data_IF_717645693668
#
_entry.id   IF_717645693668
#
_cell.length_a   1.000
_cell.length_b   1.000
_cell.length_c   1.000
_cell.angle_alpha   90.00
_cell.angle_beta   90.00
_cell.angle_gamma   90.00
#
_symmetry.space_group_name_H-M   'P 1'
#
loop_
_entity.id
_entity.type
_entity.pdbx_description
1 polymer ?
#
# COMPACT_ATOMS: atom_id res chain seq x y z
N UNK A 1 15.30 3.42 19.58
CA UNK A 1 14.85 4.59 19.64
C UNK A 1 13.18 4.71 18.30
N UNK A 2 12.80 5.26 18.58
CA UNK A 2 11.10 5.14 17.51
C UNK A 2 11.69 6.37 16.75
N UNK A 3 11.87 6.42 15.53
CA UNK A 3 12.06 7.69 14.15
C UNK A 3 10.78 8.15 14.01
N UNK A 4 9.57 7.57 13.96
CA UNK A 4 8.68 8.09 13.94
C UNK A 4 7.21 6.81 13.45
N UNK A 5 6.03 8.13 13.49
CA UNK A 5 4.60 6.95 13.26
C UNK A 5 4.09 7.39 12.34
N UNK A 6 3.00 6.88 12.08
CA UNK A 6 2.11 7.37 10.62
C UNK A 6 0.33 6.31 10.95
N UNK A 7 -0.45 7.13 11.01
CA UNK A 7 -1.15 6.40 10.61
C UNK A 7 -2.12 7.16 9.52
N UNK A 8 -3.41 6.22 8.95
CA UNK A 8 -3.97 6.57 7.85
C UNK A 8 -5.53 6.19 7.80
N UNK A 9 -5.99 6.51 7.57
CA UNK A 9 -7.70 6.35 7.71
C UNK A 9 -8.07 6.46 6.08
N UNK A 10 -9.22 4.76 5.30
CA UNK A 10 -9.48 5.28 4.21
C UNK A 10 -10.96 4.91 3.92
N UNK A 11 -11.90 6.08 3.14
CA UNK A 11 -13.16 5.12 2.96
C UNK A 11 -12.96 4.12 1.88
N UNK A 12 -13.69 3.22 2.18
CA UNK A 12 -13.87 1.94 0.46
C UNK A 12 -14.67 2.67 -0.43
N UNK A 13 -15.79 3.14 -0.25
CA UNK A 13 -16.25 3.63 -1.38
C UNK A 13 -15.18 5.18 -2.71
N UNK A 14 -14.86 5.64 -1.43
CA UNK A 14 -13.39 6.49 -2.12
C UNK A 14 -12.68 5.84 -3.42
N UNK A 15 -12.11 4.64 -2.79
CA UNK A 15 -11.09 3.43 -3.14
C UNK A 15 -12.13 2.96 -4.55
N UNK A 16 -13.20 2.37 -4.56
CA UNK A 16 -13.93 2.20 -5.22
C UNK A 16 -14.26 2.81 -6.94
N UNK A 17 -14.96 4.41 -6.27
CA UNK A 17 -15.14 5.40 -7.25
C UNK A 17 -13.36 5.79 -8.21
N UNK A 18 -12.60 5.41 -7.24
CA UNK A 18 -10.93 5.59 -8.03
C UNK A 18 -11.01 4.46 -8.62
N UNK A 19 -11.06 3.34 -8.51
CA UNK A 19 -10.72 2.34 -9.55
C UNK A 19 -11.95 2.48 -10.69
N UNK A 20 -13.26 2.86 -10.73
CA UNK A 20 -13.87 2.90 -11.58
C UNK A 20 -13.53 4.18 -12.59
N UNK A 21 -13.01 5.27 -11.82
CA UNK A 21 -12.57 6.23 -12.88
C UNK A 21 -11.24 6.25 -13.59
N UNK A 22 -10.16 5.37 -13.05
CA UNK A 22 -9.18 5.14 -13.65
C UNK A 22 -8.77 3.69 -13.31
N UNK A 23 -8.92 2.30 -14.36
CA UNK A 23 -8.67 0.92 -14.18
C UNK A 23 -6.88 0.96 -13.51
N UNK A 24 -6.25 1.84 -14.44
CA UNK A 24 -4.67 2.17 -14.30
C UNK A 24 -4.33 1.98 -12.40
N UNK A 25 -4.90 3.01 -11.65
CA UNK A 25 -5.11 2.90 -9.96
C UNK A 25 -5.00 2.01 -9.54
N UNK A 26 -5.27 0.81 -9.63
CA UNK A 26 -4.56 -0.45 -9.12
C UNK A 26 -3.12 -0.99 -9.40
N UNK A 27 -2.66 -0.82 -10.10
CA UNK A 27 -1.49 -1.05 -11.40
C UNK A 27 -0.41 0.04 -10.24
N UNK A 28 -0.97 1.38 -10.41
CA UNK A 28 0.05 2.03 -9.60
C UNK A 28 -0.01 2.42 -8.13
N UNK A 29 -1.12 1.32 -7.26
CA UNK A 29 -1.16 1.60 -6.02
C UNK A 29 -0.08 0.01 -5.65
N UNK A 30 -0.35 -1.05 -6.10
CA UNK A 30 -0.11 -2.18 -6.11
C UNK A 30 1.54 -2.96 -6.57
N UNK A 31 2.33 -3.30 -5.68
CA UNK A 31 3.45 -3.98 -6.40
C UNK A 31 3.02 -5.59 -7.24
N UNK A 32 3.84 -6.04 -7.86
CA UNK A 32 3.41 -7.08 -8.71
C UNK A 32 3.20 -8.05 -7.94
N UNK A 33 3.85 -8.33 -6.99
CA UNK A 33 3.62 -9.42 -6.36
C UNK A 33 1.82 -9.15 -5.44
N UNK A 34 2.01 -8.01 -5.42
CA UNK A 34 0.66 -7.90 -4.60
C UNK A 34 -0.74 -7.08 -4.93
N UNK A 35 -0.22 -6.87 -6.64
CA UNK A 35 -1.18 -7.37 -8.23
C UNK A 35 -1.93 -8.73 -8.40
N UNK A 36 -0.75 -9.65 -8.06
CA UNK A 36 -1.09 -11.09 -8.52
C UNK A 36 -1.94 -11.59 -7.22
N UNK A 37 -1.87 -11.42 -5.84
CA UNK A 37 -2.64 -11.15 -4.76
C UNK A 37 -4.28 -11.09 -4.58
N UNK A 38 -4.09 -9.63 -5.20
CA UNK A 38 -5.19 -9.03 -5.85
C UNK A 38 -6.55 -9.86 -6.53
N UNK A 39 -5.57 -9.95 -7.45
CA UNK A 39 -6.36 -10.61 -8.75
C UNK A 39 -6.75 -12.05 -8.47
N UNK A 40 -6.70 -12.62 -7.50
CA UNK A 40 -6.85 -14.07 -6.84
C UNK A 40 -8.36 -13.90 -6.11
N UNK A 41 -8.59 -12.99 -5.36
CA UNK A 41 -9.73 -11.99 -4.43
C UNK A 41 -11.39 -11.66 -5.52
N UNK A 42 -12.13 -12.37 -5.12
CA UNK A 42 -13.61 -11.68 -5.31
C UNK A 42 -13.56 -9.71 -5.40
N UNK A 43 -15.01 -9.78 -6.36
CA UNK A 43 -14.62 -8.20 -6.53
C UNK A 43 -15.12 -7.51 -4.81
N UNK A 44 -15.62 -7.77 -4.15
CA UNK A 44 -15.94 -7.11 -2.51
C UNK A 44 -14.26 -7.15 -1.94
N UNK A 45 -13.37 -7.96 -1.83
CA UNK A 45 -12.68 -7.83 -1.44
C UNK A 45 -11.09 -7.66 -2.27
N UNK A 46 -11.69 -7.46 -3.10
CA UNK A 46 -10.61 -7.03 -4.39
C UNK A 46 -10.41 -4.98 -3.71
N UNK A 47 -11.74 -4.56 -3.52
CA UNK A 47 -11.49 -3.47 -2.57
C UNK A 47 -10.49 -3.20 -1.70
N UNK A 48 -11.70 -4.20 -0.50
CA UNK A 48 -10.96 -3.51 0.73
C UNK A 48 -9.80 -4.09 0.97
N UNK A 49 -8.71 -4.95 0.03
CA UNK A 49 -7.62 -5.48 -0.53
C UNK A 49 -6.63 -4.19 -0.85
N UNK A 50 -7.14 -3.35 -1.83
CA UNK A 50 -6.26 -2.09 -2.46
C UNK A 50 -6.79 -1.37 -1.34
N UNK A 51 -8.02 -0.80 -0.75
CA UNK A 51 -7.86 0.38 0.23
C UNK A 51 -6.86 -0.08 1.49
N UNK A 52 -6.86 -0.95 2.25
CA UNK A 52 -6.12 -1.62 2.64
C UNK A 52 -4.58 -1.08 2.36
N UNK A 53 -4.00 -1.81 1.30
CA UNK A 53 -2.51 -1.32 0.62
C UNK A 53 -2.03 0.33 0.96
N UNK A 54 -3.33 0.95 0.05
CA UNK A 54 -3.77 2.24 0.09
C UNK A 54 -2.88 3.19 1.14
N UNK A 55 -3.88 2.64 2.35
CA UNK A 55 -3.65 3.38 3.99
C UNK A 55 -2.89 3.17 4.65
N UNK A 56 -2.07 1.68 4.49
CA UNK A 56 -0.77 0.87 4.97
C UNK A 56 0.39 1.84 4.31
N UNK A 57 0.60 2.02 2.73
CA UNK A 57 1.58 2.38 2.60
C UNK A 57 1.29 4.23 2.75
N UNK A 58 0.63 5.01 2.96
CA UNK A 58 0.67 6.49 3.45
C UNK A 58 0.82 6.63 4.95
N UNK A 59 0.49 5.09 5.73
CA UNK A 59 0.96 5.58 7.09
C UNK A 59 2.18 4.81 7.16
N UNK A 60 3.27 3.93 6.64
CA UNK A 60 4.69 4.15 6.35
C UNK A 60 5.35 5.30 5.94
N UNK A 61 4.46 5.87 4.78
CA UNK A 61 5.57 7.24 4.22
C UNK A 61 5.35 8.27 5.49
N UNK A 62 4.43 8.06 6.10
CA UNK A 62 4.03 9.43 7.36
C UNK A 62 5.27 8.62 8.62
N UNK A 63 5.53 7.85 8.46
CA UNK A 63 6.21 7.43 9.58
C UNK A 63 7.57 7.47 8.88
N UNK A 64 7.75 7.01 7.91
CA UNK A 64 9.17 8.00 7.07
C UNK A 64 9.62 8.84 7.25
N UNK A 65 8.66 10.36 7.46
CA UNK A 65 8.81 11.62 7.21
C UNK A 65 8.60 11.80 5.96
N UNK A 66 8.77 10.97 4.76
CA UNK A 66 8.81 11.47 3.46
C UNK A 66 7.40 11.98 2.64
N UNK A 67 6.36 11.56 3.35
CA UNK A 67 5.22 11.32 2.81
C UNK A 67 5.14 10.53 1.41
N UNK A 68 3.97 10.08 0.72
CA UNK A 68 3.35 9.71 -0.70
C UNK A 68 3.55 10.98 -1.58
N UNK A 69 4.75 10.67 -2.72
CA UNK A 69 4.87 11.17 -3.81
C UNK A 69 6.78 11.74 -3.96
N UNK A 70 7.24 11.52 -2.69
CA UNK A 70 9.04 11.38 -2.67
C UNK A 70 9.14 10.07 -2.79
N UNK A 71 8.37 9.27 -1.70
CA UNK A 71 8.05 8.02 -1.91
C UNK A 71 6.95 7.20 -2.70
N UNK A 72 7.55 6.83 -3.97
CA UNK A 72 6.03 5.94 -4.12
C UNK A 72 5.48 4.92 -3.46
N UNK A 73 4.08 4.70 -3.70
CA UNK A 73 3.70 3.39 -3.73
C UNK A 73 4.34 1.86 -3.96
N UNK A 74 4.81 2.03 -5.30
CA UNK A 74 5.80 0.80 -5.83
C UNK A 74 7.28 0.52 -5.07
N UNK A 75 7.80 1.73 -4.06
CA UNK A 75 8.74 1.62 -3.32
C UNK A 75 8.40 0.76 -2.33
N UNK A 76 7.08 0.60 -1.51
CA UNK A 76 6.23 -0.09 -0.64
C UNK A 76 5.88 -1.28 -0.93
N UNK A 77 6.23 -2.80 -0.30
CA UNK A 77 5.29 -3.96 -0.77
C UNK A 77 4.87 -4.08 0.68
N UNK A 78 3.74 -5.24 0.48
CA UNK A 78 3.45 -5.79 1.87
C UNK A 78 3.06 -6.79 1.21
N UNK A 79 4.01 -7.56 1.42
CA UNK A 79 3.58 -9.00 2.46
C UNK A 79 3.09 -9.66 3.37
N UNK A 80 2.55 -10.73 3.78
CA UNK A 80 2.12 -11.56 4.58
C UNK A 80 3.14 -12.66 5.10
N UNK A 81 4.03 -12.59 6.03
CA UNK A 81 4.51 -13.56 6.72
C UNK A 81 3.41 -14.14 7.25
N UNK A 82 4.23 -15.63 7.56
CA UNK A 82 3.07 -16.47 8.63
C UNK A 82 2.56 -16.59 9.51
N UNK A 83 3.59 -15.42 10.09
CA UNK A 83 3.78 -14.82 11.89
C UNK A 83 2.46 -13.39 11.28
N UNK A 84 2.00 -12.90 10.48
CA UNK A 84 1.31 -11.83 9.53
C UNK A 84 2.29 -10.47 9.63
N UNK A 85 3.66 -11.12 9.76
CA UNK A 85 4.59 -9.73 10.18
C UNK A 85 4.34 -9.44 8.63
N UNK A 86 4.86 -7.70 8.36
CA UNK A 86 5.03 -7.09 7.12
C UNK A 86 6.64 -7.34 7.03
N UNK A 87 7.57 -7.60 5.86
CA UNK A 87 8.59 -7.45 5.27
C UNK A 87 8.67 -6.10 4.35
N UNK A 88 9.56 -5.19 4.66
CA UNK A 88 9.83 -4.20 3.41
C UNK A 88 11.23 -4.57 3.48
N UNK A 89 11.25 -4.23 2.02
CA UNK A 89 13.21 -4.31 1.66
C UNK A 89 13.87 -3.07 1.07
N UNK A 90 14.14 -2.20 1.93
CA UNK A 90 14.58 -1.47 1.65
C UNK A 90 16.13 -1.31 1.04
N UNK A 91 15.88 -1.00 -0.30
CA UNK A 91 17.32 -0.74 -1.01
C UNK A 91 18.38 0.16 0.18
N UNK A 92 19.63 -0.24 0.01
CA UNK A 92 20.30 0.60 0.78
C UNK A 92 20.17 1.80 0.63
N UNK A 93 20.22 2.67 1.54
CA UNK A 93 20.33 4.30 1.61
C UNK A 93 21.72 4.75 2.00
N UNK A 94 22.70 5.20 1.28
CA UNK A 94 23.64 6.12 1.54
C UNK A 94 22.97 7.32 3.10
N UNK A 95 24.12 7.48 3.49
CA UNK A 95 23.41 8.32 4.82
C UNK A 95 24.17 9.73 4.10
#
# INVERSE_FOLDING_TARGET
>A
MIEGIGIDIIELDRINQSIKRNPRFVQRILTENEYQRYEMLNEGRRVEFLAGRFAAKEACAKALGTGIGKTGFQDIEISSAETGLLKHRFGEWST
#
